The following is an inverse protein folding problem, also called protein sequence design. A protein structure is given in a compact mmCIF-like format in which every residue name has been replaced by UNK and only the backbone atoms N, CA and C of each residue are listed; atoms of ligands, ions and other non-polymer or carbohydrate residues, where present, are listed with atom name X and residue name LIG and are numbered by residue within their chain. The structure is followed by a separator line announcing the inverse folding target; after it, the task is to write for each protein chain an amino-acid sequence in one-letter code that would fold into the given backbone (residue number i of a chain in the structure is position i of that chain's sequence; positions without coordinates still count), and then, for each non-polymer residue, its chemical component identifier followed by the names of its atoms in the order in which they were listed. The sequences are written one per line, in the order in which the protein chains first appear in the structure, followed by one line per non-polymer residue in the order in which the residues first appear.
data_IF_814370842145
#
_entry.id   IF_814370842145
#
_cell.length_a   1.000
_cell.length_b   1.000
_cell.length_c   1.000
_cell.angle_alpha   90.00
_cell.angle_beta   90.00
_cell.angle_gamma   90.00
#
_symmetry.space_group_name_H-M   'P 1'
#
loop_
_entity.id
_entity.type
_entity.pdbx_description
1 polymer ?
#
# COMPACT_ATOMS: atom_id res chain seq x y z
N UNK A 1 12.13 -4.33 60.29
CA UNK A 1 11.38 -5.02 60.71
C UNK A 1 10.97 -5.57 60.07
N UNK A 2 10.94 -7.06 59.45
CA UNK A 2 10.30 -7.95 58.39
C UNK A 2 9.05 -8.15 59.25
N UNK A 3 7.77 -8.00 58.36
CA UNK A 3 6.63 -8.61 58.19
C UNK A 3 6.28 -9.88 58.17
N UNK A 4 5.95 -10.39 58.98
CA UNK A 4 5.64 -12.15 58.76
C UNK A 4 4.96 -12.70 57.66
N UNK A 5 4.87 -13.87 56.89
CA UNK A 5 3.99 -15.06 55.97
C UNK A 5 2.70 -15.37 57.19
N UNK A 6 1.92 -15.56 56.31
CA UNK A 6 0.57 -15.77 56.48
C UNK A 6 0.54 -17.25 56.10
N UNK A 7 0.06 -18.59 56.99
CA UNK A 7 0.14 -20.02 56.65
C UNK A 7 -0.74 -20.64 56.06
N UNK A 8 -0.12 -22.01 55.71
CA UNK A 8 -0.78 -23.29 54.82
C UNK A 8 -1.36 -24.03 55.04
N UNK A 9 -2.70 -23.74 53.94
CA UNK A 9 -3.66 -24.94 54.32
C UNK A 9 -4.63 -24.75 53.99
N UNK A 10 -5.69 -25.74 52.83
CA UNK A 10 -6.98 -25.94 52.61
C UNK A 10 -6.83 -26.72 50.98
N UNK A 11 -6.91 -28.06 51.09
CA UNK A 11 -7.54 -28.84 49.48
C UNK A 11 -8.85 -29.16 50.45
N UNK A 12 -9.86 -29.66 49.19
CA UNK A 12 -10.18 -29.97 48.19
C UNK A 12 -11.33 -29.11 47.66
N UNK A 13 -12.42 -29.67 46.51
CA UNK A 13 -12.48 -31.08 45.02
C UNK A 13 -12.25 -30.97 44.33
N UNK A 14 -12.16 -31.96 43.56
CA UNK A 14 -12.96 -33.02 42.22
C UNK A 14 -14.12 -33.04 42.29
N UNK A 15 -14.91 -32.66 41.43
CA UNK A 15 -14.72 -33.64 40.42
C UNK A 15 -15.16 -33.04 39.06
N UNK A 16 -15.24 -34.10 37.59
CA UNK A 16 -16.47 -34.21 36.57
C UNK A 16 -15.99 -34.19 34.93
N UNK A 17 -16.31 -35.06 34.53
CA UNK A 17 -15.89 -35.33 32.67
C UNK A 17 -17.12 -34.29 31.75
N UNK A 18 -16.45 -34.70 30.43
CA UNK A 18 -17.38 -34.63 29.55
C UNK A 18 -17.44 -33.17 28.73
N UNK A 19 -17.21 -33.25 27.26
CA UNK A 19 -17.42 -34.13 26.20
C UNK A 19 -16.88 -33.36 25.02
N UNK A 20 -16.39 -34.30 23.68
CA UNK A 20 -16.04 -34.18 22.58
C UNK A 20 -17.81 -33.20 22.21
N UNK A 21 -18.01 -32.05 21.92
CA UNK A 21 -18.86 -31.76 20.82
C UNK A 21 -18.18 -30.90 19.58
N UNK A 22 -18.56 -32.12 18.52
CA UNK A 22 -18.77 -31.50 16.70
C UNK A 22 -20.27 -30.33 16.88
N UNK A 23 -19.62 -29.08 16.59
CA UNK A 23 -20.21 -28.40 15.44
C UNK A 23 -20.37 -28.31 14.45
N UNK A 24 -21.53 -28.64 13.92
CA UNK A 24 -21.88 -28.44 12.02
C UNK A 24 -22.64 -26.99 12.19
N UNK A 25 -22.29 -26.53 11.08
CA UNK A 25 -23.08 -24.95 10.69
C UNK A 25 -21.92 -24.09 10.01
N UNK A 26 -22.20 -23.44 9.35
CA UNK A 26 -21.61 -22.33 8.13
C UNK A 26 -22.30 -21.19 8.74
N UNK A 27 -22.33 -20.26 8.41
CA UNK A 27 -20.68 -19.56 7.26
C UNK A 27 -20.62 -18.06 7.76
N UNK A 28 -19.74 -17.42 6.75
CA UNK A 28 -19.54 -15.87 7.08
C UNK A 28 -18.88 -15.24 7.85
N UNK A 29 -17.89 -15.05 7.59
CA UNK A 29 -16.72 -13.91 7.81
C UNK A 29 -15.35 -13.85 8.14
N UNK A 30 -14.47 -13.79 6.72
CA UNK A 30 -13.04 -13.86 7.16
C UNK A 30 -12.89 -12.28 6.70
N UNK A 31 -12.83 -11.62 8.21
CA UNK A 31 -12.21 -10.35 8.10
C UNK A 31 -11.16 -10.47 8.30
N UNK A 32 -10.24 -9.49 7.63
CA UNK A 32 -8.59 -9.32 7.39
C UNK A 32 -8.54 -8.38 8.42
N UNK A 33 -8.45 -9.23 9.69
CA UNK A 33 -8.42 -8.50 10.56
C UNK A 33 -6.57 -8.56 11.34
N UNK A 34 -5.75 -7.83 11.45
CA UNK A 34 -4.46 -7.74 11.71
C UNK A 34 -3.30 -8.09 10.94
N UNK A 35 -2.49 -6.81 10.42
CA UNK A 35 -1.63 -6.97 9.31
C UNK A 35 0.20 -7.46 9.97
N UNK A 36 0.21 -7.66 11.26
CA UNK A 36 1.21 -7.75 11.61
C UNK A 36 1.68 -8.94 12.35
N UNK A 37 0.87 -9.70 12.70
CA UNK A 37 1.06 -11.56 12.95
C UNK A 37 0.69 -12.36 12.07
N UNK A 38 1.50 -13.59 12.19
CA UNK A 38 0.84 -14.71 11.86
C UNK A 38 0.74 -14.92 10.29
N UNK A 39 1.82 -15.34 9.58
CA UNK A 39 1.68 -16.08 8.30
C UNK A 39 1.38 -17.60 8.09
N UNK A 40 0.77 -17.95 8.48
CA UNK A 40 0.31 -19.27 8.18
C UNK A 40 -0.47 -19.56 6.57
N UNK A 41 0.82 -20.28 5.84
CA UNK A 41 0.39 -20.99 4.51
C UNK A 41 -0.38 -21.76 4.31
N UNK A 42 -1.71 -22.35 4.64
CA UNK A 42 -2.48 -23.45 4.10
C UNK A 42 -2.55 -23.20 3.11
N UNK A 43 -1.57 -24.52 1.88
CA UNK A 43 -2.12 -24.41 0.51
C UNK A 43 -3.15 -25.50 0.58
N UNK A 44 -4.42 -25.35 0.65
CA UNK A 44 -5.17 -26.09 -0.25
C UNK A 44 -4.99 -26.51 -1.45
N UNK A 45 -4.81 -26.93 -2.37
CA UNK A 45 -4.65 -27.58 -3.48
C UNK A 45 -5.80 -27.62 -4.15
N UNK A 46 -6.90 -26.63 -4.60
CA UNK A 46 -8.02 -26.99 -5.35
C UNK A 46 -7.92 -26.05 -6.57
N UNK A 47 -7.92 -27.08 -7.68
CA UNK A 47 -8.19 -26.60 -9.15
C UNK A 47 -7.62 -25.56 -9.80
N UNK A 48 -6.57 -25.51 -10.44
CA UNK A 48 -5.28 -24.78 -10.90
C UNK A 48 -6.13 -24.47 -12.15
N UNK A 49 -7.17 -22.90 -12.31
CA UNK A 49 -6.70 -21.76 -12.97
C UNK A 49 -5.41 -21.28 -12.62
N UNK A 50 -4.93 -21.22 -13.46
CA UNK A 50 -3.49 -20.74 -13.82
C UNK A 50 -3.81 -19.20 -13.82
N UNK A 51 -3.88 -18.30 -12.77
CA UNK A 51 -4.15 -16.81 -12.61
C UNK A 51 -2.61 -16.02 -12.81
N UNK A 52 -2.66 -15.47 -13.85
CA UNK A 52 -1.68 -14.77 -14.39
C UNK A 52 -1.80 -13.51 -13.24
N UNK A 53 -1.11 -13.91 -12.29
CA UNK A 53 -0.59 -12.50 -11.91
C UNK A 53 0.63 -11.40 -12.14
N UNK A 54 0.58 -10.32 -11.99
CA UNK A 54 1.29 -9.46 -12.81
C UNK A 54 1.74 -8.18 -11.62
N UNK A 55 2.80 -8.54 -10.86
CA UNK A 55 3.01 -7.71 -9.23
C UNK A 55 4.71 -7.36 -9.69
N UNK A 56 4.40 -5.97 -9.85
CA UNK A 56 5.77 -4.49 -9.81
C UNK A 56 6.23 -4.58 -8.24
N UNK A 57 7.38 -4.90 -8.24
CA UNK A 57 8.85 -4.30 -7.32
C UNK A 57 8.71 -3.58 -6.95
N UNK A 58 8.27 -1.98 -6.01
CA UNK A 58 9.20 -0.49 -6.40
C UNK A 58 9.42 -0.19 -5.14
N UNK A 59 10.72 -0.16 -4.51
CA UNK A 59 11.73 0.46 -3.66
C UNK A 59 11.58 1.68 -3.01
N UNK A 60 10.57 2.22 -2.10
CA UNK A 60 10.54 3.34 -1.96
C UNK A 60 11.56 3.84 -1.62
N UNK A 61 12.31 4.96 -1.68
CA UNK A 61 12.85 5.92 -0.45
C UNK A 61 12.93 5.68 0.91
N UNK A 62 13.87 5.93 1.68
CA UNK A 62 14.34 5.71 3.18
C UNK A 62 15.13 6.70 3.69
N UNK A 63 15.20 6.52 5.25
CA UNK A 63 16.51 7.53 6.00
C UNK A 63 16.44 9.10 5.76
N UNK A 64 15.04 9.63 5.12
CA UNK A 64 14.91 11.11 4.98
C UNK A 64 14.43 11.70 6.89
N UNK A 65 15.10 12.76 6.84
CA UNK A 65 14.60 12.95 8.69
C UNK A 65 14.05 14.94 8.26
N UNK A 66 14.49 15.32 7.18
CA UNK A 66 13.95 16.44 7.32
C UNK A 66 12.57 17.49 6.03
N UNK A 67 13.07 18.62 5.24
CA UNK A 67 12.13 18.91 4.36
C UNK A 67 12.75 17.44 2.88
N UNK A 68 12.12 17.00 1.86
CA UNK A 68 12.11 16.86 0.79
C UNK A 68 12.62 17.14 0.20
N UNK A 69 14.30 17.18 -0.69
CA UNK A 69 14.82 18.08 -1.32
C UNK A 69 13.94 17.78 -2.90
N UNK A 70 14.08 18.41 -3.53
CA UNK A 70 14.27 18.19 -4.96
C UNK A 70 14.46 16.86 -5.54
N UNK A 71 15.52 16.69 -5.23
CA UNK A 71 16.07 15.22 -5.53
C UNK A 71 15.50 14.33 -5.26
N UNK A 72 15.03 14.03 -3.95
CA UNK A 72 14.11 13.13 -3.20
C UNK A 72 12.97 13.03 -4.18
N UNK A 73 12.17 14.43 -4.22
CA UNK A 73 11.04 14.69 -5.13
C UNK A 73 11.24 14.12 -6.48
N UNK A 74 12.21 14.51 -7.22
CA UNK A 74 12.17 13.68 -8.66
C UNK A 74 12.46 12.03 -8.11
N UNK A 75 13.59 11.71 -7.63
CA UNK A 75 13.65 10.13 -7.78
C UNK A 75 12.79 9.30 -6.90
N UNK A 76 11.63 9.50 -6.35
CA UNK A 76 10.66 8.99 -6.02
C UNK A 76 9.44 8.67 -7.61
N UNK A 77 9.54 10.01 -8.23
CA UNK A 77 9.00 10.04 -9.36
C UNK A 77 9.50 9.33 -10.44
N UNK A 78 10.51 9.40 -10.43
CA UNK A 78 11.37 8.34 -11.23
C UNK A 78 10.99 7.04 -11.16
N UNK A 79 11.42 6.32 -9.62
CA UNK A 79 11.16 4.68 -9.48
C UNK A 79 9.77 4.40 -10.23
N UNK A 80 8.63 5.33 -9.31
CA UNK A 80 7.02 5.14 -9.64
C UNK A 80 7.01 5.22 -11.06
N UNK A 81 7.21 6.24 -11.79
CA UNK A 81 7.37 6.21 -13.50
C UNK A 81 7.68 5.19 -14.31
N UNK A 82 9.41 4.74 -14.08
CA UNK A 82 9.85 3.61 -14.83
C UNK A 82 8.98 2.19 -14.41
N UNK A 83 8.47 1.60 -13.21
CA UNK A 83 7.20 1.13 -12.70
C UNK A 83 5.88 1.14 -13.44
N UNK A 84 5.82 1.90 -13.91
CA UNK A 84 4.30 2.24 -14.69
C UNK A 84 4.38 2.09 -15.57
N UNK A 85 5.81 2.74 -16.45
CA UNK A 85 6.13 2.37 -17.50
C UNK A 85 6.40 1.12 -18.36
N UNK A 86 7.09 0.26 -17.22
CA UNK A 86 7.23 -0.97 -17.52
C UNK A 86 5.71 -2.21 -17.66
N UNK A 87 4.83 -1.89 -16.97
CA UNK A 87 3.47 -2.26 -16.46
C UNK A 87 2.42 -1.95 -18.40
N UNK A 88 2.85 -0.25 -18.88
CA UNK A 88 2.68 -0.62 -20.06
C UNK A 88 3.06 -1.10 -21.24
N UNK A 89 4.21 -1.04 -21.12
CA UNK A 89 5.33 -1.90 -22.50
C UNK A 89 4.89 -3.29 -22.03
N UNK A 90 4.66 -4.10 -20.97
CA UNK A 90 4.50 -5.48 -20.84
C UNK A 90 3.07 -5.61 -21.11
N UNK A 91 2.13 -5.26 -21.00
CA UNK A 91 0.89 -5.21 -21.62
C UNK A 91 0.82 -5.27 -23.04
N UNK A 92 1.59 -3.35 -23.83
CA UNK A 92 1.52 -3.69 -25.05
C UNK A 92 2.33 -5.04 -25.70
N UNK A 93 3.15 -5.48 -25.38
CA UNK A 93 3.64 -6.96 -26.01
C UNK A 93 3.13 -7.90 -25.69
N UNK A 94 1.72 -7.79 -24.83
CA UNK A 94 0.94 -9.11 -25.14
C UNK A 94 0.03 -9.16 -26.07
N UNK A 95 0.06 -7.86 -26.38
CA UNK A 95 -1.40 -7.58 -27.24
C UNK A 95 -1.03 -7.51 -28.73
N UNK A 96 -1.51 -7.70 -29.90
CA UNK A 96 -1.78 -7.52 -31.02
C UNK A 96 -1.04 -6.19 -31.38
N UNK A 97 -0.08 -6.17 -32.72
CA UNK A 97 0.17 -4.42 -33.02
C UNK A 97 -1.18 -3.78 -33.31
N UNK A 98 -1.49 -2.66 -33.10
CA UNK A 98 -2.19 -2.02 -33.16
C UNK A 98 -3.17 -2.16 -32.50
N UNK A 99 -3.76 -2.89 -31.58
CA UNK A 99 -4.55 -3.31 -30.26
C UNK A 99 -4.47 -2.51 -29.21
N UNK A 100 -5.76 -1.50 -29.02
CA UNK A 100 -5.21 -0.66 -27.94
C UNK A 100 -5.38 -1.28 -26.53
N UNK A 101 -4.74 -0.85 -26.09
CA UNK A 101 -4.38 -2.05 -24.43
C UNK A 101 -4.95 -1.02 -23.19
N UNK A 102 -6.04 -1.46 -22.45
CA UNK A 102 -6.16 -0.91 -21.11
C UNK A 102 -5.24 -1.10 -19.93
N UNK A 103 -4.28 -0.37 -19.11
CA UNK A 103 -3.65 -0.68 -18.29
C UNK A 103 -3.94 -0.23 -17.00
N UNK A 104 -4.54 -1.05 -16.21
CA UNK A 104 -5.07 -0.79 -14.76
C UNK A 104 -3.52 -0.76 -13.65
N UNK A 105 -3.52 -0.04 -13.17
CA UNK A 105 -2.47 -0.77 -11.66
C UNK A 105 -3.44 -0.10 -10.58
N UNK A 106 -2.70 -0.95 -9.76
CA UNK A 106 -3.42 -1.00 -8.39
C UNK A 106 -2.06 -0.43 -7.19
N UNK A 107 -2.55 0.44 -6.38
CA UNK A 107 -1.36 0.52 -5.43
C UNK A 107 -1.96 0.97 -4.15
N UNK A 108 -0.96 1.67 -3.12
CA UNK A 108 -1.64 2.10 -1.83
C UNK A 108 -1.23 2.86 -1.45
N UNK A 109 -0.58 2.82 0.19
CA UNK A 109 0.63 3.54 0.48
C UNK A 109 2.01 3.15 0.62
N UNK A 110 1.94 3.34 -0.55
CA UNK A 110 3.94 2.61 -0.91
C UNK A 110 4.62 3.56 -0.07
N UNK A 111 5.72 2.99 0.83
CA UNK A 111 6.64 4.20 1.11
C UNK A 111 6.25 4.55 2.46
N UNK A 112 4.90 4.88 2.79
CA UNK A 112 4.59 5.73 4.03
C UNK A 112 4.44 5.30 5.74
N UNK A 113 4.68 3.51 5.56
CA UNK A 113 4.46 2.79 6.63
C UNK A 113 6.18 2.68 6.92
N UNK A 114 7.36 1.96 7.87
CA UNK A 114 8.13 1.64 8.26
C UNK A 114 9.23 2.69 7.36
N UNK A 115 9.16 2.80 6.25
CA UNK A 115 10.08 4.26 5.56
C UNK A 115 9.33 5.60 5.62
N UNK A 116 8.45 5.75 6.76
CA UNK A 116 8.17 7.13 7.38
C UNK A 116 7.81 8.09 6.12
N UNK A 117 7.84 7.96 4.76
CA UNK A 117 7.14 8.81 3.88
C UNK A 117 6.21 9.63 4.02
N UNK A 118 5.78 10.87 3.79
CA UNK A 118 4.78 11.75 3.44
C UNK A 118 3.60 10.86 2.28
N UNK A 119 2.32 10.59 3.10
CA UNK A 119 1.84 9.67 1.99
C UNK A 119 1.10 11.06 1.49
N UNK A 120 0.60 12.00 1.14
CA UNK A 120 0.01 13.08 0.44
C UNK A 120 1.29 13.65 -0.41
N UNK A 121 2.12 13.30 -0.21
CA UNK A 121 3.17 14.00 -1.84
C UNK A 121 3.48 12.23 -2.30
N UNK A 122 3.73 11.01 -1.55
CA UNK A 122 4.29 9.99 -2.26
C UNK A 122 2.34 9.76 -3.04
N UNK A 123 1.33 9.93 -2.77
CA UNK A 123 0.22 9.58 -3.86
C UNK A 123 -0.15 10.84 -4.89
N UNK A 124 0.79 11.76 -4.73
CA UNK A 124 0.60 12.60 -5.44
C UNK A 124 1.41 12.17 -6.55
N UNK A 125 2.82 11.95 -6.42
CA UNK A 125 3.60 11.48 -7.22
C UNK A 125 3.43 9.95 -7.93
N UNK A 126 2.40 9.24 -7.18
CA UNK A 126 2.23 7.84 -8.15
C UNK A 126 1.13 8.35 -8.81
N UNK A 127 0.08 9.56 -8.40
CA UNK A 127 -0.88 10.12 -10.10
C UNK A 127 -0.45 11.01 -11.00
N UNK A 128 0.44 11.62 -11.08
CA UNK A 128 2.08 12.38 -11.54
C UNK A 128 2.21 11.35 -12.41
N UNK A 129 2.74 10.51 -11.73
CA UNK A 129 3.84 9.14 -12.60
C UNK A 129 2.72 8.01 -13.93
N UNK A 130 1.43 8.35 -13.21
CA UNK A 130 0.14 7.28 -13.79
C UNK A 130 -0.23 8.26 -15.04
N UNK A 131 -0.26 9.27 -14.82
CA UNK A 131 -0.61 10.51 -16.14
C UNK A 131 0.55 10.56 -17.50
N UNK A 132 1.88 10.24 -16.81
CA UNK A 132 3.26 10.26 -17.21
C UNK A 132 3.34 9.32 -18.15
N UNK A 133 3.41 8.18 -17.50
CA UNK A 133 3.07 6.42 -18.10
C UNK A 133 1.98 6.35 -19.10
N UNK A 134 0.97 7.29 -19.02
CA UNK A 134 -0.40 6.70 -19.99
C UNK A 134 -0.91 6.23 -19.12
N UNK A 135 -1.11 5.46 -18.04
CA UNK A 135 -2.05 4.61 -17.53
C UNK A 135 -3.40 4.90 -17.25
N UNK A 136 -4.13 3.76 -17.83
CA UNK A 136 -5.74 4.01 -17.91
C UNK A 136 -6.44 4.43 -16.54
N UNK A 137 -6.29 3.78 -15.96
CA UNK A 137 -7.05 3.61 -14.38
C UNK A 137 -5.51 3.53 -13.29
N UNK A 138 -5.65 4.48 -12.17
CA UNK A 138 -4.58 4.27 -11.19
C UNK A 138 -5.56 4.05 -9.94
N UNK A 139 -5.54 2.63 -9.60
CA UNK A 139 -6.28 2.26 -8.19
C UNK A 139 -5.50 2.24 -6.79
N UNK A 140 -6.19 3.39 -5.98
CA UNK A 140 -5.07 3.43 -4.78
C UNK A 140 -6.10 2.91 -3.63
N UNK A 141 -5.68 1.84 -3.05
CA UNK A 141 -5.58 1.53 -1.61
C UNK A 141 -5.63 2.25 -0.93
N UNK A 142 -6.55 3.23 0.13
CA UNK A 142 -6.33 4.17 0.92
C UNK A 142 -6.76 3.51 2.54
N UNK A 143 -7.24 2.45 2.88
CA UNK A 143 -7.21 2.12 3.88
C UNK A 143 -8.40 3.18 4.12
N UNK A 144 -8.20 3.64 5.42
CA UNK A 144 -8.54 4.82 6.23
C UNK A 144 -8.42 6.35 6.23
N UNK A 145 -7.52 5.90 5.69
CA UNK A 145 -6.99 7.62 4.70
C UNK A 145 -6.95 8.27 3.88
N UNK A 146 -8.40 8.17 3.39
CA UNK A 146 -9.09 8.84 2.42
C UNK A 146 -8.38 10.46 2.04
N UNK A 147 -8.28 11.20 3.29
CA UNK A 147 -7.99 12.78 2.91
C UNK A 147 -6.72 12.89 2.09
N UNK A 148 -5.97 12.08 2.66
CA UNK A 148 -4.76 12.19 2.33
C UNK A 148 -4.30 12.08 0.43
N UNK A 149 -5.34 11.52 0.22
CA UNK A 149 -5.15 11.06 -1.53
C UNK A 149 -6.30 12.22 -1.89
N UNK A 150 -7.58 12.34 -1.44
CA UNK A 150 -7.99 13.65 -1.86
C UNK A 150 -7.11 15.26 -2.01
N UNK A 151 -6.21 15.53 -0.43
CA UNK A 151 -5.21 16.64 -0.98
C UNK A 151 -4.31 15.74 -2.28
N UNK A 152 -4.10 14.92 -2.29
CA UNK A 152 -2.99 14.61 -3.76
C UNK A 152 -3.65 14.99 -4.97
N UNK A 153 -4.75 14.95 -5.14
CA UNK A 153 -5.62 14.88 -6.06
C UNK A 153 -5.78 16.32 -6.07
N UNK A 154 -6.49 17.54 -5.16
CA UNK A 154 -6.46 18.53 -5.23
C UNK A 154 -4.86 19.09 -5.36
N UNK A 155 -3.54 18.61 -5.06
CA UNK A 155 -2.71 19.36 -5.27
C UNK A 155 -2.35 18.84 -6.92
N UNK A 156 -2.45 17.79 -7.43
CA UNK A 156 -1.96 17.09 -8.76
C UNK A 156 -3.32 18.74 -9.83
N UNK A 157 -4.31 18.70 -9.08
CA UNK A 157 -5.61 19.45 -10.42
C UNK A 157 -4.69 20.86 -10.19
N UNK A 158 -4.27 21.53 -9.22
CA UNK A 158 -3.66 22.77 -9.05
C UNK A 158 -2.24 23.09 -9.95
N UNK A 159 -1.53 22.27 -10.19
CA UNK A 159 -0.50 21.92 -10.21
C UNK A 159 -0.32 21.99 -11.92
N UNK A 160 -1.16 21.19 -12.53
CA UNK A 160 -1.06 20.57 -13.80
C UNK A 160 -1.80 21.78 -14.31
N UNK A 161 -3.11 22.48 -13.80
CA UNK A 161 -3.96 23.81 -14.39
C UNK A 161 -5.03 22.44 -16.29
N UNK A 162 -5.09 23.76 -16.80
CA UNK A 162 -5.75 23.45 -17.68
C UNK A 162 -5.09 23.54 -19.17
N UNK A 163 -3.66 23.09 -19.13
CA UNK A 163 -2.88 23.45 -20.53
C UNK A 163 -1.99 22.41 -20.06
N UNK A 164 -0.95 22.55 -21.25
CA UNK A 164 0.46 21.81 -21.06
C UNK A 164 1.48 22.37 -20.02
N UNK A 165 1.32 21.75 -19.50
CA UNK A 165 2.40 21.84 -17.83
C UNK A 165 3.80 20.97 -18.35
N UNK A 166 5.00 22.12 -18.08
CA UNK A 166 6.21 20.70 -18.77
C UNK A 166 6.46 20.54 -16.88
N UNK A 167 6.88 18.95 -16.93
CA UNK A 167 7.03 18.53 -15.83
C UNK A 167 8.10 18.80 -14.85
N UNK A 168 8.95 19.66 -15.44
CA UNK A 168 10.36 20.09 -14.63
C UNK A 168 9.23 21.17 -13.69
N UNK A 169 8.51 22.06 -14.04
CA UNK A 169 7.82 23.24 -13.59
C UNK A 169 6.85 22.46 -12.46
N UNK A 170 6.24 21.54 -12.90
CA UNK A 170 5.35 20.53 -11.53
C UNK A 170 6.25 20.31 -10.23
N UNK A 171 7.12 19.52 -10.50
CA UNK A 171 8.28 19.19 -9.47
C UNK A 171 8.84 20.13 -9.48
N UNK A 172 9.16 21.30 -9.82
CA UNK A 172 9.47 22.45 -8.50
C UNK A 172 8.45 23.05 -7.90
N UNK A 173 7.51 22.72 -8.22
CA UNK A 173 6.37 23.67 -7.41
C UNK A 173 6.04 22.45 -6.49
N UNK A 174 5.62 21.53 -6.85
CA UNK A 174 5.76 20.35 -5.46
C UNK A 174 7.20 20.21 -4.61
N UNK A 175 8.10 20.44 -4.87
CA UNK A 175 9.12 21.01 -3.96
C UNK A 175 8.83 22.13 -3.21
N UNK A 176 8.85 23.11 -3.75
CA UNK A 176 8.14 24.23 -2.73
C UNK A 176 7.01 24.15 -2.23
N UNK A 177 6.09 23.53 -2.11
CA UNK A 177 5.00 23.36 -1.11
C UNK A 177 6.07 22.55 -0.18
N UNK A 178 7.27 22.14 0.09
CA UNK A 178 7.50 21.98 1.64
C UNK A 178 7.63 20.33 2.01
N UNK A 179 6.81 19.57 1.73
CA UNK A 179 6.28 18.66 2.15
C UNK A 179 8.29 18.09 2.86
N UNK A 180 7.84 17.36 4.11
CA UNK A 180 8.65 16.41 4.96
C UNK A 180 8.30 14.96 5.47
N UNK A 181 9.04 14.94 5.21
CA UNK A 181 9.30 13.14 6.21
C UNK A 181 8.33 12.97 7.32
N UNK A 182 7.70 11.65 7.92
CA UNK A 182 6.73 11.52 8.77
C UNK A 182 6.86 10.36 9.54
#
# INVERSE_FOLDING_TARGET
SPIPDPPSGASPPSPASNSSSTTSGAPRDSNCSSFTSSFTSSFTTDDARLSISNIIAVAAPSGGADAYTLQDVVRCLTSIYTAFMAARLVAQERCAPGQRVHVTVASGHWGTGAFKNNKTLLMLLQMLAAQLARIDTLMLYTSSDQASAELAEQNLCCLTGAGPTKVANILHSIWKHGFVWQ
#
